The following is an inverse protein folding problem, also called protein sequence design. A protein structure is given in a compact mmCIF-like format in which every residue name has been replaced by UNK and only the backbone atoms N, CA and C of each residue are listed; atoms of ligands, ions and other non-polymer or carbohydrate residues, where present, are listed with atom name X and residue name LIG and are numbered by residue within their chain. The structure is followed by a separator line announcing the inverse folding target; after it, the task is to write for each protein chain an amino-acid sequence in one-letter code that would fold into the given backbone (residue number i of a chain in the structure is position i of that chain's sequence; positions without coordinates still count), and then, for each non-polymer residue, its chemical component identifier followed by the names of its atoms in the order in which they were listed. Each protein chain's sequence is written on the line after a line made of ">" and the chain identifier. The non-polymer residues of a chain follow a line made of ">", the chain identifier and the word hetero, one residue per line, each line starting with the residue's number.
data_IF_187840954577
#
_entry.id   IF_187840954577
#
_cell.length_a   1.000
_cell.length_b   1.000
_cell.length_c   1.000
_cell.angle_alpha   90.00
_cell.angle_beta   90.00
_cell.angle_gamma   90.00
#
_symmetry.space_group_name_H-M   'P 1'
#
loop_
_entity.id
_entity.type
_entity.pdbx_description
1 polymer ?
#
# COMPACT_ATOMS: atom_id res chain seq x y z
N UNK A 1 8.25 7.51 15.91
CA UNK A 1 6.80 7.89 16.99
C UNK A 1 5.91 8.37 15.30
N UNK A 2 6.60 9.92 14.69
CA UNK A 2 6.01 10.58 13.76
C UNK A 2 5.74 10.33 12.67
N UNK A 3 6.68 8.84 11.99
CA UNK A 3 6.05 8.35 10.82
C UNK A 3 5.46 7.53 11.04
N UNK A 4 4.78 7.02 12.37
CA UNK A 4 3.89 5.85 12.34
C UNK A 4 2.79 6.12 12.21
N UNK A 5 2.36 7.80 12.49
CA UNK A 5 1.12 8.01 12.00
C UNK A 5 0.78 8.61 10.32
N UNK A 6 2.13 8.17 9.56
CA UNK A 6 1.32 8.69 8.27
C UNK A 6 1.01 6.92 7.70
N UNK A 7 1.07 6.05 8.06
CA UNK A 7 1.32 4.90 7.64
C UNK A 7 -0.50 4.44 7.68
N UNK A 8 -0.91 4.21 6.99
CA UNK A 8 -2.40 3.24 7.37
C UNK A 8 -2.83 2.09 6.49
N UNK A 9 -3.27 1.10 7.05
CA UNK A 9 -3.91 -0.11 6.61
C UNK A 9 -4.88 0.06 5.62
N UNK A 10 -4.90 -0.07 3.98
CA UNK A 10 -5.74 -0.46 3.42
C UNK A 10 -6.89 -1.91 3.23
N UNK A 11 -7.79 -2.01 3.36
CA UNK A 11 -8.48 -3.11 3.24
C UNK A 11 -9.26 -2.97 1.90
N UNK A 12 -9.14 -4.08 1.13
CA UNK A 12 -10.28 -4.24 -0.58
C UNK A 12 -10.83 -5.35 -0.06
N UNK A 13 -12.17 -4.93 0.05
CA UNK A 13 -13.53 -6.23 -0.10
C UNK A 13 -13.81 -6.25 -1.52
N UNK A 14 -13.63 -7.81 -2.72
CA UNK A 14 -14.29 -7.65 -3.80
C UNK A 14 -14.79 -8.89 -4.04
N UNK A 15 -15.52 -9.22 -5.26
CA UNK A 15 -15.88 -10.95 -5.02
C UNK A 15 -15.23 -11.70 -6.51
N UNK A 16 -14.82 -12.85 -6.01
CA UNK A 16 -14.00 -13.66 -6.70
C UNK A 16 -15.28 -14.44 -7.38
N UNK A 17 -15.27 -14.75 -8.39
CA UNK A 17 -16.01 -15.55 -9.13
C UNK A 17 -15.37 -16.76 -9.53
N UNK A 18 -15.83 -18.32 -9.17
CA UNK A 18 -14.92 -19.39 -9.64
C UNK A 18 -16.21 -19.89 -10.79
N UNK A 19 -15.72 -20.76 -11.67
CA UNK A 19 -16.87 -21.68 -12.13
C UNK A 19 -16.05 -23.32 -11.67
N UNK A 20 -17.04 -23.28 -10.90
CA UNK A 20 -17.29 -25.28 -10.25
C UNK A 20 -17.97 -25.78 -11.01
N UNK A 21 -17.66 -27.07 -11.34
CA UNK A 21 -18.77 -28.42 -11.91
C UNK A 21 -20.21 -28.30 -12.21
N UNK A 22 -20.77 -27.32 -10.46
CA UNK A 22 -21.72 -27.01 -10.22
C UNK A 22 -22.22 -26.10 -10.52
N UNK A 23 -21.63 -24.70 -11.47
CA UNK A 23 -22.39 -23.57 -11.36
C UNK A 23 -21.11 -22.60 -11.00
N UNK A 24 -21.59 -21.23 -11.70
CA UNK A 24 -20.68 -20.04 -10.92
C UNK A 24 -21.08 -19.67 -9.74
N UNK A 25 -20.04 -19.70 -8.53
CA UNK A 25 -20.01 -19.44 -7.39
C UNK A 25 -18.94 -18.59 -7.10
N UNK A 26 -19.76 -17.41 -6.34
CA UNK A 26 -18.96 -16.22 -6.30
C UNK A 26 -18.58 -16.27 -4.27
N UNK A 27 -17.64 -15.63 -4.32
CA UNK A 27 -16.89 -15.62 -2.83
C UNK A 27 -16.21 -14.23 -1.96
N UNK A 28 -16.95 -13.88 -1.55
CA UNK A 28 -16.13 -12.60 -1.13
C UNK A 28 -14.83 -12.36 -0.97
N UNK A 29 -14.13 -11.87 -1.66
CA UNK A 29 -12.31 -12.24 -1.23
C UNK A 29 -11.96 -11.10 -0.26
N UNK A 30 -11.25 -10.89 0.51
CA UNK A 30 -10.55 -9.59 1.40
C UNK A 30 -8.99 -9.37 0.79
N UNK A 31 -8.59 -8.40 0.88
CA UNK A 31 -7.11 -8.29 0.80
C UNK A 31 -7.01 -7.11 1.75
N UNK A 32 -5.38 -6.90 2.05
CA UNK A 32 -5.17 -5.61 2.77
C UNK A 32 -3.78 -5.58 2.44
N UNK A 33 -3.40 -4.45 2.50
CA UNK A 33 -2.09 -3.67 2.57
C UNK A 33 -2.12 -2.49 3.11
N UNK A 34 -0.58 -2.03 3.00
CA UNK A 34 -0.19 -0.63 3.69
C UNK A 34 -0.41 0.38 2.60
N UNK A 35 -0.87 1.59 3.20
CA UNK A 35 -0.65 2.94 2.63
C UNK A 35 0.12 4.18 3.25
N UNK A 36 0.89 4.72 2.61
CA UNK A 36 1.63 6.38 2.79
C UNK A 36 0.63 7.23 2.88
N UNK A 37 0.46 8.36 3.55
CA UNK A 37 -0.29 9.46 3.48
C UNK A 37 0.86 10.51 2.68
N UNK A 38 0.57 11.07 1.67
CA UNK A 38 1.59 11.57 1.01
C UNK A 38 1.00 12.92 0.65
N UNK A 39 0.20 13.35 0.95
CA UNK A 39 -0.37 14.99 0.06
C UNK A 39 -1.80 14.66 1.09
N UNK A 40 -2.14 15.98 0.76
CA UNK A 40 -3.45 16.80 1.05
C UNK A 40 -4.27 17.84 0.22
N UNK A 41 -5.08 18.31 0.14
CA UNK A 41 -6.04 18.63 -0.20
C UNK A 41 -7.40 19.74 0.77
N UNK A 42 -8.02 20.73 0.51
CA UNK A 42 -9.26 21.62 0.83
C UNK A 42 -10.02 20.01 1.76
N UNK A 43 -10.27 18.71 1.04
CA UNK A 43 -11.02 18.34 1.16
C UNK A 43 -10.96 16.53 1.43
N UNK A 44 -9.63 16.55 0.68
CA UNK A 44 -9.37 15.05 1.01
C UNK A 44 -7.89 14.87 1.09
N UNK A 45 -7.37 14.05 2.08
CA UNK A 45 -5.89 13.04 2.06
C UNK A 45 -6.09 12.17 0.72
N UNK A 46 -4.55 12.03 0.57
CA UNK A 46 -3.88 11.48 -0.76
C UNK A 46 -2.78 10.23 0.13
N UNK A 47 -2.96 8.80 -0.29
CA UNK A 47 -2.40 7.96 0.02
C UNK A 47 -2.03 7.16 -1.04
N UNK A 48 -0.43 7.04 -0.81
CA UNK A 48 -0.12 6.07 -2.12
C UNK A 48 -0.03 5.03 -1.13
N UNK A 49 -0.09 3.49 -2.49
CA UNK A 49 -0.02 2.26 -1.88
C UNK A 49 0.25 1.38 -3.08
N UNK A 50 0.27 0.24 -3.19
CA UNK A 50 0.59 -0.77 -4.18
C UNK A 50 -1.02 -1.37 -5.34
N UNK A 51 -0.81 -1.32 -6.58
CA UNK A 51 -2.16 -0.77 -7.81
C UNK A 51 -2.66 -2.26 -7.76
N UNK A 52 -1.71 -3.70 -6.79
CA UNK A 52 -2.23 -4.87 -6.61
C UNK A 52 -3.40 -4.98 -5.27
N UNK A 53 -2.96 -4.06 -4.36
CA UNK A 53 -3.74 -3.65 -3.21
C UNK A 53 -4.97 -3.21 -3.29
N UNK A 54 -5.48 -2.55 -4.28
CA UNK A 54 -6.72 -2.02 -4.91
C UNK A 54 -7.27 -2.61 -5.87
N UNK A 55 -6.41 -3.13 -6.64
CA UNK A 55 -7.37 -3.80 -8.21
C UNK A 55 -8.47 -4.71 -7.43
N UNK A 56 -9.74 -4.74 -8.54
CA UNK A 56 -10.90 -5.38 -8.92
C UNK A 56 -11.59 -4.72 -7.23
N UNK A 57 -11.24 -3.68 -6.91
CA UNK A 57 -12.05 -3.83 -5.59
C UNK A 57 -13.23 -3.13 -5.74
N UNK A 58 -14.49 -3.67 -4.90
CA UNK A 58 -15.84 -3.14 -5.10
C UNK A 58 -15.34 -2.16 -4.03
N UNK A 59 -15.16 -2.46 -2.63
CA UNK A 59 -14.97 -1.37 -1.56
C UNK A 59 -13.79 -1.44 -1.19
N UNK A 60 -12.88 -0.02 -0.96
CA UNK A 60 -11.94 -0.01 0.05
C UNK A 60 -12.08 1.08 0.82
N UNK A 61 -11.88 0.63 2.89
CA UNK A 61 -11.71 0.98 3.57
C UNK A 61 -9.86 1.32 3.84
N UNK A 62 -9.81 2.51 4.48
CA UNK A 62 -8.80 2.72 5.28
C UNK A 62 -8.69 3.12 6.80
N UNK A 63 -7.70 1.84 7.65
CA UNK A 63 -7.80 1.81 8.71
C UNK A 63 -6.78 3.01 9.26
N UNK A 64 -6.97 3.92 10.39
CA UNK A 64 -5.69 4.77 10.85
C UNK A 64 -5.45 4.75 12.43
N UNK A 65 -4.40 4.89 12.57
CA UNK A 65 -3.53 4.29 13.94
C UNK A 65 -4.58 4.32 15.02
N UNK A 66 -5.02 5.05 15.10
CA UNK A 66 -6.54 5.22 16.15
C UNK A 66 -7.61 4.45 16.35
N UNK A 67 -7.18 3.34 14.78
CA UNK A 67 -8.26 2.20 14.63
C UNK A 67 -9.62 2.96 13.74
N UNK A 68 -9.68 4.29 13.75
CA UNK A 68 -10.43 4.72 12.43
C UNK A 68 -10.32 3.96 11.13
N UNK A 69 -11.96 3.70 11.17
CA UNK A 69 -12.20 3.13 9.54
C UNK A 69 -12.96 4.45 8.91
N UNK A 70 -12.61 4.38 7.32
CA UNK A 70 -13.17 5.19 6.89
C UNK A 70 -13.13 4.69 5.57
N UNK A 71 -14.05 5.14 4.64
CA UNK A 71 -13.99 4.51 3.29
C UNK A 71 -12.73 5.23 2.63
N UNK A 72 -12.53 4.93 1.51
CA UNK A 72 -11.80 5.34 -0.01
C UNK A 72 -11.95 4.97 -1.48
N UNK A 73 -11.46 6.18 -1.58
CA UNK A 73 -11.15 5.80 -3.64
C UNK A 73 -10.43 5.89 -4.33
N UNK A 74 -10.40 4.85 -5.11
CA UNK A 74 -9.40 5.51 -6.25
C UNK A 74 -9.19 6.68 -6.71
N UNK A 75 -8.10 7.28 -6.92
CA UNK A 75 -7.78 8.32 -7.23
C UNK A 75 -6.81 8.10 -8.70
N UNK A 76 -6.10 6.93 -8.79
CA UNK A 76 -5.09 6.66 -10.03
C UNK A 76 -4.66 5.64 -9.92
N UNK A 77 -4.38 4.55 -10.56
CA UNK A 77 -3.20 3.82 -10.30
C UNK A 77 -2.21 3.45 -11.88
N UNK A 78 -1.68 2.78 -11.64
CA UNK A 78 -0.39 2.72 -12.48
C UNK A 78 0.34 0.74 -12.62
N UNK A 79 -0.63 0.34 -13.15
CA UNK A 79 0.00 -1.33 -12.82
C UNK A 79 1.17 -1.64 -13.00
N UNK A 80 1.95 -1.14 -14.11
CA UNK A 80 3.17 -1.45 -14.89
C UNK A 80 4.27 -1.19 -13.15
N UNK A 81 4.42 0.05 -12.97
CA UNK A 81 4.90 0.01 -11.75
C UNK A 81 4.11 -0.05 -10.38
N UNK A 82 3.67 -0.95 -10.38
CA UNK A 82 2.57 -1.17 -9.42
C UNK A 82 1.75 -0.26 -8.18
N UNK A 83 2.00 1.04 -8.71
CA UNK A 83 1.75 2.00 -7.89
C UNK A 83 0.45 2.52 -8.17
N UNK A 84 -0.31 2.81 -7.00
CA UNK A 84 -1.61 3.27 -6.51
C UNK A 84 -2.05 4.08 -5.84
N UNK A 85 -2.82 5.74 -5.96
CA UNK A 85 -3.37 6.63 -5.22
C UNK A 85 -4.62 6.49 -4.87
N UNK A 86 -5.32 6.46 -3.80
CA UNK A 86 -6.60 6.17 -2.96
C UNK A 86 -6.81 7.76 -2.49
N UNK A 87 -7.66 8.37 -2.11
CA UNK A 87 -8.28 9.07 -1.28
C UNK A 87 -9.05 9.03 -0.34
N UNK A 88 -9.06 9.53 0.58
CA UNK A 88 -10.42 9.19 1.76
C UNK A 88 -10.59 11.09 1.93
N UNK A 89 -12.24 11.32 2.12
CA UNK A 89 -12.93 12.54 2.56
C UNK A 89 -12.25 12.90 3.89
N UNK A 90 -11.90 14.00 4.05
CA UNK A 90 -11.71 14.85 5.39
C UNK A 90 -12.60 15.15 6.68
N UNK A 91 -14.09 14.94 5.55
CA UNK A 91 -15.00 15.41 6.07
C UNK A 91 -15.35 13.52 6.91
N UNK A 92 -15.07 12.95 6.55
CA UNK A 92 -15.43 11.45 7.06
C UNK A 92 -14.81 11.16 8.28
N UNK A 93 -13.43 11.66 8.71
CA UNK A 93 -12.60 11.79 9.84
C UNK A 93 -13.24 12.48 10.71
N UNK A 94 -13.04 11.60 11.96
CA UNK A 94 -13.11 12.09 13.47
C UNK A 94 -11.73 13.30 13.40
N UNK A 95 -12.17 14.08 14.49
CA UNK A 95 -11.42 15.81 14.94
C UNK A 95 -9.88 15.12 15.28
N UNK A 96 -10.15 13.87 16.23
CA UNK A 96 -8.97 13.40 16.92
C UNK A 96 -8.25 12.81 16.00
N UNK A 97 -8.61 11.86 15.39
CA UNK A 97 -7.99 11.45 14.06
C UNK A 97 -7.23 11.79 13.34
N UNK A 98 -7.84 13.16 13.09
CA UNK A 98 -7.18 14.26 12.00
C UNK A 98 -6.16 14.71 12.18
N UNK A 99 -6.25 15.35 13.89
CA UNK A 99 -5.42 15.81 14.17
C UNK A 99 -3.78 14.68 14.51
N UNK A 100 -4.14 13.51 14.48
CA UNK A 100 -2.92 12.68 14.83
C UNK A 100 -2.14 12.36 13.01
N UNK A 101 -2.80 12.80 12.40
CA UNK A 101 -2.19 12.46 10.93
C UNK A 101 -1.20 13.29 10.97
N UNK A 102 -0.05 12.73 10.21
CA UNK A 102 1.11 13.05 9.37
C UNK A 102 1.20 12.89 8.10
N UNK A 103 1.53 14.10 6.99
CA UNK A 103 2.12 13.48 6.06
C UNK A 103 2.89 13.03 5.97
N UNK A 104 3.75 12.25 5.21
CA UNK A 104 5.24 11.95 5.21
C UNK A 104 5.60 12.79 3.75
N UNK A 105 6.67 12.98 4.71
CA UNK A 105 7.85 13.85 3.32
C UNK A 105 8.51 12.82 2.86
N UNK A 106 8.02 13.56 0.97
CA UNK A 106 8.76 12.55 0.13
C UNK A 106 10.50 12.82 -0.14
N UNK A 107 11.41 11.75 0.04
CA UNK A 107 12.87 11.97 -0.04
C UNK A 107 12.88 11.81 -1.17
N UNK A 108 14.53 12.28 -1.75
CA UNK A 108 14.89 12.07 -3.10
C UNK A 108 15.40 10.70 -3.37
N UNK A 109 15.44 9.68 -3.84
CA UNK A 109 15.92 8.34 -3.83
C UNK A 109 16.80 8.54 -4.45
N UNK A 110 17.52 9.19 -5.62
CA UNK A 110 18.81 9.46 -6.68
C UNK A 110 19.93 10.36 -5.67
N UNK A 111 19.21 10.42 -4.18
CA UNK A 111 20.50 10.48 -3.49
C UNK A 111 21.27 9.37 -2.36
N UNK A 112 20.01 8.12 -2.67
CA UNK A 112 20.37 7.46 -1.86
C UNK A 112 21.73 6.69 -1.87
N UNK A 113 22.57 6.22 -1.44
CA UNK A 113 23.25 5.12 -1.42
C UNK A 113 23.59 3.89 -1.01
N UNK A 114 24.44 2.84 -1.60
CA UNK A 114 24.61 1.50 -0.75
C UNK A 114 25.17 1.43 0.82
N UNK A 115 24.74 0.57 1.67
CA UNK A 115 24.87 0.74 3.33
C UNK A 115 24.02 1.64 3.53
N UNK A 116 23.41 2.84 3.08
CA UNK A 116 22.34 3.69 4.20
C UNK A 116 21.30 3.02 4.90
N UNK A 117 20.95 2.88 6.27
CA UNK A 117 20.01 2.49 6.72
C UNK A 117 18.99 2.72 6.14
N UNK A 118 17.71 1.43 6.20
CA UNK A 118 16.51 1.19 5.53
C UNK A 118 15.80 1.09 6.49
N UNK A 119 14.35 1.68 6.64
CA UNK A 119 13.51 0.84 7.67
C UNK A 119 12.18 0.99 7.02
N UNK A 120 11.99 -0.61 6.83
CA UNK A 120 10.46 -1.02 6.27
C UNK A 120 9.63 -0.51 7.46
N UNK A 121 8.27 0.18 6.81
CA UNK A 121 7.08 -0.14 7.71
C UNK A 121 6.19 -0.35 6.97
N UNK A 122 4.80 -1.24 8.01
CA UNK A 122 4.00 -1.65 7.02
C UNK A 122 2.82 -1.56 8.08
N UNK A 123 1.67 -1.93 7.47
CA UNK A 123 0.36 -1.74 8.37
C UNK A 123 -0.54 -2.70 7.85
N UNK A 124 -0.02 -4.40 7.40
CA UNK A 124 -1.12 -4.68 6.80
C UNK A 124 -1.67 -5.79 7.66
N UNK A 125 -3.16 -6.16 7.15
CA UNK A 125 -3.73 -6.75 8.43
C UNK A 125 -4.37 -6.21 9.82
N UNK A 126 -4.15 -5.07 9.84
CA UNK A 126 -4.68 -4.65 11.17
C UNK A 126 -4.53 -4.73 12.23
N UNK A 127 -3.40 -5.70 12.43
CA UNK A 127 -2.78 -6.23 13.52
C UNK A 127 -1.72 -5.46 14.08
N UNK A 128 -1.68 -3.94 13.75
CA UNK A 128 -0.50 -3.45 14.21
C UNK A 128 0.65 -3.09 13.16
N UNK A 129 1.45 -1.92 13.55
CA UNK A 129 2.44 -1.57 13.03
C UNK A 129 3.57 -2.68 12.76
N UNK A 130 4.34 -3.38 11.50
CA UNK A 130 5.54 -4.11 11.58
C UNK A 130 6.63 -2.85 11.41
N UNK A 131 7.39 -2.78 11.94
CA UNK A 131 8.72 -2.23 11.59
C UNK A 131 10.27 -3.12 11.70
N UNK A 132 10.64 -3.26 10.28
CA UNK A 132 12.24 -3.87 10.10
C UNK A 132 12.91 -2.95 9.57
N UNK A 133 14.38 -3.03 10.01
CA UNK A 133 15.80 -1.86 10.05
C UNK A 133 16.60 -3.21 8.93
N UNK A 134 17.30 -2.92 8.33
CA UNK A 134 18.10 -3.41 7.33
C UNK A 134 18.73 -1.98 6.91
N UNK A 135 19.73 -2.16 5.56
CA UNK A 135 20.27 -1.30 5.18
C UNK A 135 20.37 -1.37 3.52
N UNK A 136 19.96 -0.68 2.60
CA UNK A 136 20.28 -0.35 1.11
C UNK A 136 21.51 -1.39 0.98
N UNK A 137 20.86 -3.00 0.34
CA UNK A 137 22.04 -3.94 -0.44
C UNK A 137 22.61 -3.11 -2.03
N UNK A 138 21.45 -2.67 -2.78
CA UNK A 138 21.79 -2.15 -4.20
C UNK A 138 20.96 -1.31 -4.25
N UNK A 139 21.46 -0.75 -5.66
CA UNK A 139 20.62 0.40 -6.20
C UNK A 139 20.33 -0.18 -8.16
N UNK A 140 19.37 0.13 -8.42
CA UNK A 140 19.12 0.26 -10.12
C UNK A 140 19.46 -0.81 -10.55
N UNK A 141 18.35 -2.08 -9.01
CA UNK A 141 18.26 -3.57 -10.03
C UNK A 141 16.74 -3.45 -10.23
N UNK A 142 16.62 -4.08 -11.73
CA UNK A 142 16.18 -4.99 -12.80
C UNK A 142 15.45 -6.20 -12.01
N UNK A 143 14.11 -6.12 -11.93
CA UNK A 143 12.98 -7.51 -11.66
C UNK A 143 12.26 -7.38 -13.11
N UNK A 144 12.09 -8.61 -13.47
CA UNK A 144 11.19 -8.90 -14.77
C UNK A 144 10.29 -10.09 -13.98
N UNK A 145 9.14 -9.79 -13.89
CA UNK A 145 7.70 -10.57 -13.56
C UNK A 145 7.13 -10.84 -14.66
N UNK A 146 6.57 -12.31 -14.76
CA UNK A 146 5.86 -12.56 -15.94
C UNK A 146 4.14 -13.01 -14.78
N UNK A 147 3.28 -12.22 -15.59
CA UNK A 147 1.88 -12.89 -15.07
C UNK A 147 1.61 -14.14 -15.20
N UNK A 148 1.06 -15.15 -14.17
CA UNK A 148 1.21 -16.70 -14.40
C UNK A 148 -0.30 -16.55 -15.00
N UNK A 149 -1.12 -15.78 -15.36
CA UNK A 149 -2.61 -16.11 -15.99
C UNK A 149 -2.37 -15.16 -17.02
N UNK A 150 -2.20 -13.86 -17.49
CA UNK A 150 -1.58 -13.42 -18.80
C UNK A 150 -0.82 -13.64 -20.11
N UNK A 151 0.31 -13.70 -18.83
CA UNK A 151 1.82 -14.20 -19.72
C UNK A 151 2.57 -12.77 -20.36
N UNK A 152 2.10 -12.03 -19.60
CA UNK A 152 2.30 -10.57 -19.67
C UNK A 152 3.87 -10.31 -18.76
N UNK A 153 4.68 -9.54 -19.54
CA UNK A 153 5.84 -9.62 -18.90
C UNK A 153 6.03 -8.09 -18.40
N UNK A 154 5.93 -7.47 -16.95
CA UNK A 154 6.18 -6.49 -16.61
C UNK A 154 7.92 -6.62 -15.79
N UNK A 155 8.59 -5.13 -16.05
CA UNK A 155 9.94 -5.00 -16.19
C UNK A 155 10.47 -3.95 -15.13
N UNK A 156 10.26 -3.86 -14.03
CA UNK A 156 10.50 -2.97 -12.95
C UNK A 156 12.19 -2.33 -13.04
N UNK A 157 12.57 -1.42 -13.89
CA UNK A 157 13.96 -0.60 -13.18
C UNK A 157 13.87 -0.09 -12.35
N UNK A 158 15.55 0.53 -11.98
CA UNK A 158 15.58 1.60 -10.87
C UNK A 158 15.15 0.74 -9.23
N UNK A 159 15.09 -0.49 -9.21
CA UNK A 159 14.83 -0.64 -7.58
C UNK A 159 15.74 -0.86 -6.54
N UNK A 160 15.35 -0.42 -5.58
CA UNK A 160 16.06 -0.42 -4.30
C UNK A 160 16.14 -1.17 -3.48
N UNK A 161 17.27 -2.11 -3.53
CA UNK A 161 17.21 -3.61 -2.93
C UNK A 161 17.57 -3.32 -0.89
N UNK A 162 17.14 -3.86 -0.21
CA UNK A 162 17.63 -3.72 1.19
C UNK A 162 17.52 -5.46 1.56
N UNK A 163 18.08 -5.37 2.73
CA UNK A 163 18.12 -6.63 3.48
C UNK A 163 17.12 -6.47 4.80
N UNK A 164 16.34 -5.18 4.54
CA UNK A 164 15.52 -5.58 6.22
C UNK A 164 14.37 -6.18 5.60
N UNK A 165 14.01 -6.79 6.48
CA UNK A 165 12.97 -8.31 6.24
C UNK A 165 11.54 -7.75 5.85
N UNK A 166 11.41 -8.26 4.32
CA UNK A 166 10.01 -7.90 3.91
C UNK A 166 9.44 -8.82 4.15
N UNK A 167 7.91 -9.04 5.07
CA UNK A 167 6.81 -10.02 4.97
C UNK A 167 5.46 -9.96 4.79
N UNK A 168 5.25 -10.44 4.25
CA UNK A 168 3.31 -10.88 3.89
C UNK A 168 3.14 -10.14 5.68
N UNK A 169 2.34 -8.57 5.69
CA UNK A 169 1.74 -7.80 6.97
C UNK A 169 2.91 -6.61 6.77
N UNK A 170 3.97 -6.18 6.39
CA UNK A 170 4.57 -5.09 6.26
C UNK A 170 4.57 -4.60 4.43
N UNK A 171 4.20 -5.49 3.48
CA UNK A 171 3.94 -5.11 1.93
C UNK A 171 2.92 -5.50 1.86
N UNK A 172 1.88 -4.37 1.05
CA UNK A 172 0.23 -5.38 0.27
C UNK A 172 0.98 -6.53 -0.02
N UNK A 173 -0.07 -7.79 0.51
CA UNK A 173 0.23 -8.91 -0.63
C UNK A 173 -1.24 -9.43 0.01
#
# INVERSE_FOLDING_TARGET
>A
DEVMTSIVAITNTGTVTYNSFFGRQSQQSQSCGSGIIVSEDDDYLYIATNNHVVADSEELTVQFDDDSVVKAEIRGTDPDDDLAVVRVKKADLGKDTYSNIKIATIGDSDSIAVASPAIAIGNALGYGQSVTTGIVSALNRTVTTQDSQTGETVTNNKLIQTDAAINPGNTGR
#
